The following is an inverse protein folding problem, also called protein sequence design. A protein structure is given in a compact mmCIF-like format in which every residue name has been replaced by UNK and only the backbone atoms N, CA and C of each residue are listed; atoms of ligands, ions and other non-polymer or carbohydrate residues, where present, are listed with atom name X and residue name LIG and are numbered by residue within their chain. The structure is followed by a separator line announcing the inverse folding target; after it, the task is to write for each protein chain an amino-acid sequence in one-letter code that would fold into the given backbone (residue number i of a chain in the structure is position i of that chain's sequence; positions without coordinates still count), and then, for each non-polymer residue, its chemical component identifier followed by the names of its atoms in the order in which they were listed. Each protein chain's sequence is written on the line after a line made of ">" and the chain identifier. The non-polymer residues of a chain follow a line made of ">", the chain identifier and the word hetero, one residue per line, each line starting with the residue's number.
data_IF_091194726421
#
_entry.id   IF_091194726421
#
_cell.length_a   1.000
_cell.length_b   1.000
_cell.length_c   1.000
_cell.angle_alpha   90.00
_cell.angle_beta   90.00
_cell.angle_gamma   90.00
#
_symmetry.space_group_name_H-M   'P 1'
#
loop_
_entity.id
_entity.type
_entity.pdbx_description
1 polymer ?
#
# COMPACT_ATOMS: atom_id res chain seq x y z
N UNK A 1 -8.43 -12.19 23.50
CA UNK A 1 -7.70 -10.62 23.13
C UNK A 1 -6.35 -10.38 22.18
N UNK A 2 -6.14 -9.96 21.48
CA UNK A 2 -4.85 -9.48 20.89
C UNK A 2 -4.64 -8.32 21.63
N UNK A 3 -3.45 -8.16 22.90
CA UNK A 3 -3.22 -7.27 23.84
C UNK A 3 -2.93 -5.97 22.90
N UNK A 4 -3.39 -5.52 21.73
CA UNK A 4 -2.05 -4.16 21.43
C UNK A 4 -3.45 -3.07 20.79
N UNK A 5 -4.46 -3.29 20.44
CA UNK A 5 -5.43 -2.26 20.03
C UNK A 5 -6.35 -1.74 21.15
N UNK A 6 -6.83 -0.57 21.68
CA UNK A 6 -7.52 -0.50 22.32
C UNK A 6 -9.04 0.32 21.26
N UNK A 7 -9.99 0.11 22.09
CA UNK A 7 -11.28 -0.09 21.51
C UNK A 7 -12.06 1.76 21.75
N UNK A 8 -12.70 2.14 20.61
CA UNK A 8 -13.65 3.43 21.15
C UNK A 8 -15.18 2.92 20.47
N UNK A 9 -16.09 3.15 21.59
CA UNK A 9 -18.05 3.26 21.07
C UNK A 9 -17.80 4.29 19.86
N UNK A 10 -18.19 3.61 18.76
CA UNK A 10 -19.16 4.55 17.49
C UNK A 10 -20.46 4.44 17.96
N UNK A 11 -20.97 5.90 18.42
CA UNK A 11 -22.25 5.96 19.07
C UNK A 11 -23.18 5.85 17.95
N UNK A 12 -23.05 6.55 16.34
CA UNK A 12 -23.65 5.74 15.42
C UNK A 12 -24.37 4.73 14.74
N UNK A 13 -23.27 3.68 15.40
CA UNK A 13 -23.57 2.34 15.63
C UNK A 13 -24.57 1.73 16.73
N UNK A 14 -24.89 2.04 17.25
CA UNK A 14 -25.37 1.56 18.20
C UNK A 14 -27.26 1.79 18.36
N UNK A 15 -27.91 2.31 17.65
CA UNK A 15 -28.89 2.54 17.21
C UNK A 15 -29.28 1.21 16.31
N UNK A 16 -28.61 1.32 15.00
CA UNK A 16 -28.62 0.11 13.58
C UNK A 16 -28.44 -1.26 14.45
N UNK A 17 -27.62 -1.53 15.53
CA UNK A 17 -27.44 -2.23 16.29
C UNK A 17 -28.87 -3.16 17.04
N UNK A 18 -29.35 -2.19 17.43
CA UNK A 18 -30.43 -2.35 18.41
C UNK A 18 -30.45 -1.95 19.55
N UNK A 19 -29.72 -1.06 19.87
CA UNK A 19 -29.39 0.23 21.40
C UNK A 19 -31.07 0.91 21.70
N UNK A 20 -31.55 1.05 22.55
CA UNK A 20 -32.34 2.26 22.35
C UNK A 20 -32.02 3.24 23.55
N UNK A 21 -31.97 4.58 23.18
CA UNK A 21 -31.61 5.79 23.77
C UNK A 21 -32.53 6.23 24.90
N UNK A 22 -32.45 6.44 25.80
CA UNK A 22 -33.52 6.79 26.73
C UNK A 22 -32.47 7.48 28.20
N UNK A 23 -32.91 8.61 29.16
CA UNK A 23 -32.38 9.32 29.96
C UNK A 23 -30.95 9.23 29.98
N UNK A 24 -30.19 9.86 28.81
CA UNK A 24 -28.93 10.11 28.55
C UNK A 24 -27.81 8.58 28.65
N UNK A 25 -28.09 7.08 28.46
CA UNK A 25 -27.99 6.11 28.65
C UNK A 25 -28.79 5.18 26.76
N UNK A 26 -27.34 4.87 25.94
CA UNK A 26 -28.01 3.99 25.03
C UNK A 26 -27.71 2.69 26.34
N UNK A 27 -29.24 2.23 26.11
CA UNK A 27 -29.22 0.62 26.56
C UNK A 27 -29.70 -0.99 25.69
N UNK A 28 -28.81 -2.00 25.36
CA UNK A 28 -29.20 -3.00 24.43
C UNK A 28 -29.17 -3.90 25.86
N UNK A 29 -30.56 -5.21 24.91
CA UNK A 29 -31.33 -6.13 26.18
C UNK A 29 -31.18 -7.23 25.34
N UNK A 30 -30.50 -8.71 25.82
CA UNK A 30 -30.63 -9.57 25.04
C UNK A 30 -30.84 -10.52 25.43
N UNK A 31 -32.35 -11.23 25.84
CA UNK A 31 -32.54 -12.46 26.44
C UNK A 31 -31.62 -13.88 25.83
N UNK A 32 -31.18 -14.56 26.58
CA UNK A 32 -30.17 -16.02 26.36
C UNK A 32 -30.55 -17.01 27.67
N UNK A 33 -30.07 -18.05 26.98
CA UNK A 33 -30.16 -19.15 28.07
C UNK A 33 -31.34 -19.81 28.44
N UNK A 34 -32.64 -19.75 27.27
CA UNK A 34 -33.95 -19.89 27.30
C UNK A 34 -34.83 -18.99 28.02
N UNK A 35 -34.51 -18.16 28.00
CA UNK A 35 -35.68 -17.11 29.00
C UNK A 35 -34.69 -16.92 30.31
N UNK A 36 -33.76 -17.34 30.93
CA UNK A 36 -33.41 -17.68 32.29
C UNK A 36 -32.53 -16.36 32.79
N UNK A 37 -31.72 -15.56 31.47
CA UNK A 37 -30.50 -14.24 31.86
C UNK A 37 -30.99 -13.70 30.64
N UNK A 38 -30.57 -12.17 31.22
CA UNK A 38 -30.60 -11.15 30.03
C UNK A 38 -29.43 -10.64 30.40
N UNK A 39 -29.04 -10.11 29.27
CA UNK A 39 -27.74 -9.26 28.87
C UNK A 39 -27.91 -8.19 28.91
N UNK A 40 -27.69 -7.43 29.48
CA UNK A 40 -27.63 -5.61 29.62
C UNK A 40 -26.36 -5.32 29.11
N UNK A 41 -26.25 -4.17 28.37
CA UNK A 41 -25.31 -3.52 27.62
C UNK A 41 -25.79 -1.63 27.77
N UNK A 42 -24.88 -0.84 28.34
CA UNK A 42 -25.31 0.16 28.34
C UNK A 42 -23.98 0.97 28.23
N UNK A 43 -24.42 1.97 27.40
CA UNK A 43 -23.39 2.98 27.43
C UNK A 43 -23.46 5.16 27.47
N UNK A 44 -22.93 5.45 27.88
CA UNK A 44 -23.22 6.69 27.73
C UNK A 44 -22.97 7.68 27.09
N UNK A 45 -23.49 8.89 26.92
CA UNK A 45 -22.57 9.68 25.94
C UNK A 45 -21.31 10.08 25.94
N UNK A 46 -20.67 9.69 26.76
CA UNK A 46 -18.84 9.78 26.94
C UNK A 46 -18.74 8.55 26.11
N UNK A 47 -19.39 7.63 25.58
CA UNK A 47 -18.81 6.35 25.00
C UNK A 47 -18.46 5.42 26.22
N UNK A 48 -18.50 5.56 27.34
CA UNK A 48 -18.21 4.94 28.18
C UNK A 48 -18.96 3.47 28.34
N UNK A 49 -18.75 2.82 27.81
CA UNK A 49 -19.47 0.92 28.21
C UNK A 49 -19.24 0.39 29.70
N UNK A 50 -20.63 -0.26 29.90
CA UNK A 50 -20.80 -0.90 31.21
C UNK A 50 -21.48 -2.29 30.81
N UNK A 51 -21.40 -3.14 31.17
CA UNK A 51 -22.57 -4.59 31.13
C UNK A 51 -22.52 -5.31 32.19
N UNK A 52 -23.53 -5.81 32.63
CA UNK A 52 -23.88 -6.87 33.47
C UNK A 52 -24.72 -7.89 33.06
N UNK A 53 -24.92 -9.28 33.86
CA UNK A 53 -25.85 -10.00 33.57
C UNK A 53 -27.36 -10.11 34.64
N UNK A 54 -28.12 -10.01 34.00
CA UNK A 54 -29.52 -9.80 34.46
C UNK A 54 -29.95 -11.25 35.04
N UNK A 55 -30.77 -11.99 36.21
CA UNK A 55 -31.21 -13.18 36.16
C UNK A 55 -32.85 -12.64 36.13
N UNK A 56 -33.52 -13.32 35.29
CA UNK A 56 -35.04 -13.20 35.09
C UNK A 56 -36.02 -14.18 35.94
N UNK A 57 -35.85 -14.60 36.67
CA UNK A 57 -36.32 -15.58 37.74
C UNK A 57 -36.17 -14.79 39.06
N UNK A 58 -35.13 -14.36 39.61
CA UNK A 58 -34.28 -13.88 41.08
C UNK A 58 -34.95 -12.62 40.84
N UNK A 59 -34.78 -11.86 39.68
CA UNK A 59 -34.73 -10.29 39.31
C UNK A 59 -33.57 -9.82 40.19
N UNK A 60 -32.43 -10.57 39.66
CA UNK A 60 -31.41 -9.45 40.44
C UNK A 60 -30.25 -9.94 39.13
N UNK A 61 -29.16 -9.15 39.92
CA UNK A 61 -27.74 -9.13 38.84
C UNK A 61 -26.90 -10.25 39.22
N UNK A 62 -27.21 -11.15 38.22
CA UNK A 62 -26.08 -12.42 38.21
C UNK A 62 -24.39 -12.07 38.33
N UNK A 63 -24.01 -12.50 39.52
CA UNK A 63 -22.57 -12.44 39.55
C UNK A 63 -21.70 -13.65 39.48
N UNK A 64 -22.33 -14.68 39.59
CA UNK A 64 -21.27 -15.80 39.69
C UNK A 64 -20.60 -16.31 38.10
N UNK A 65 -21.00 -15.55 37.21
CA UNK A 65 -19.96 -15.71 35.76
C UNK A 65 -18.66 -15.06 36.27
N UNK A 66 -18.43 -13.83 36.76
CA UNK A 66 -17.38 -13.06 37.25
C UNK A 66 -16.09 -14.12 37.73
N UNK A 67 -16.80 -15.09 38.61
CA UNK A 67 -15.74 -16.09 39.56
C UNK A 67 -14.47 -16.83 38.57
N UNK A 68 -13.15 -16.24 38.79
CA UNK A 68 -12.30 -16.60 38.04
C UNK A 68 -11.67 -18.24 38.49
N UNK A 69 -12.03 -18.86 39.58
CA UNK A 69 -12.23 -20.23 39.83
C UNK A 69 -12.59 -21.17 39.28
N UNK A 70 -12.24 -22.27 38.74
CA UNK A 70 -13.02 -23.33 37.93
C UNK A 70 -14.63 -23.40 38.50
N UNK A 71 -15.30 -23.18 37.76
CA UNK A 71 -17.03 -23.01 38.11
C UNK A 71 -17.63 -24.60 37.57
N UNK A 72 -19.00 -24.55 37.71
CA UNK A 72 -19.56 -26.14 37.14
C UNK A 72 -20.20 -25.38 35.62
N UNK A 73 -20.21 -26.43 34.83
CA UNK A 73 -20.39 -26.14 33.29
C UNK A 73 -21.51 -25.69 33.05
N UNK A 74 -22.42 -25.07 34.01
CA UNK A 74 -23.31 -23.98 33.67
C UNK A 74 -22.94 -22.59 33.58
N UNK A 75 -21.99 -22.19 34.69
CA UNK A 75 -21.43 -21.02 34.66
C UNK A 75 -20.45 -20.77 33.43
N UNK A 76 -20.30 -22.26 33.25
CA UNK A 76 -19.13 -21.55 31.97
C UNK A 76 -19.68 -21.57 30.45
N UNK A 77 -21.17 -21.77 30.22
CA UNK A 77 -22.53 -21.60 29.28
C UNK A 77 -22.79 -20.47 29.33
N UNK A 78 -22.88 -20.00 30.82
CA UNK A 78 -23.64 -18.48 30.84
C UNK A 78 -22.15 -17.41 30.59
N UNK A 79 -21.57 -17.67 30.92
CA UNK A 79 -20.12 -16.99 30.41
C UNK A 79 -19.97 -16.68 29.33
N UNK A 80 -20.06 -18.47 28.15
CA UNK A 80 -19.39 -18.06 26.77
C UNK A 80 -20.96 -17.50 26.08
N UNK A 81 -22.14 -17.85 26.49
CA UNK A 81 -23.46 -17.12 25.63
C UNK A 81 -22.66 -15.49 26.02
N UNK A 82 -23.09 -14.96 27.29
CA UNK A 82 -23.13 -13.49 27.77
C UNK A 82 -21.91 -13.04 26.57
N UNK A 83 -20.34 -13.37 26.62
CA UNK A 83 -19.28 -13.26 25.86
C UNK A 83 -20.18 -13.46 24.73
N UNK A 84 -20.31 -14.08 23.96
CA UNK A 84 -20.96 -14.04 22.39
C UNK A 84 -21.85 -12.95 22.10
N UNK A 85 -22.64 -12.58 22.98
CA UNK A 85 -23.32 -11.23 22.85
C UNK A 85 -22.28 -9.73 22.76
N UNK A 86 -22.09 -9.85 23.76
CA UNK A 86 -20.53 -8.68 24.03
C UNK A 86 -19.70 -8.99 22.54
N UNK A 87 -19.31 -9.68 22.14
CA UNK A 87 -18.54 -9.91 20.86
C UNK A 87 -18.93 -9.06 19.58
N UNK A 88 -19.97 -9.38 19.55
CA UNK A 88 -21.30 -9.05 18.63
C UNK A 88 -21.58 -7.23 18.59
N UNK A 89 -21.53 -6.87 20.04
CA UNK A 89 -21.55 -5.38 20.36
C UNK A 89 -20.63 -4.99 19.87
N UNK A 90 -18.96 -5.35 20.51
CA UNK A 90 -17.54 -5.11 19.86
C UNK A 90 -17.46 -4.99 18.37
N UNK A 91 -18.13 -5.78 18.02
CA UNK A 91 -17.34 -5.80 16.20
C UNK A 91 -18.36 -4.65 15.61
N UNK A 92 -19.46 -5.06 15.75
CA UNK A 92 -20.85 -3.86 15.14
C UNK A 92 -20.41 -2.09 15.88
N UNK A 93 -20.06 -1.87 17.11
CA UNK A 93 -20.06 -1.30 17.59
C UNK A 93 -18.91 -0.40 18.22
N UNK A 94 -17.90 -1.01 17.94
CA UNK A 94 -16.40 -0.64 18.36
C UNK A 94 -16.04 -0.52 17.24
N UNK A 95 -15.14 0.98 17.35
CA UNK A 95 -13.63 1.39 15.98
C UNK A 95 -12.54 1.15 17.18
N UNK A 96 -11.58 0.14 16.11
CA UNK A 96 -10.07 -0.47 16.77
C UNK A 96 -9.31 1.13 16.52
N UNK A 97 -8.63 1.60 17.80
CA UNK A 97 -7.93 2.67 18.03
C UNK A 97 -6.48 1.97 18.16
N UNK A 98 -5.63 1.39 16.37
CA UNK A 98 -4.43 0.94 16.43
C UNK A 98 -3.10 2.23 16.98
N UNK A 99 -3.46 3.43 17.87
CA UNK A 99 -2.85 4.90 17.57
C UNK A 99 -2.89 4.90 19.06
N UNK A 100 -2.19 5.84 19.41
CA UNK A 100 -2.27 6.58 20.93
C UNK A 100 -2.97 7.84 20.66
N UNK A 101 -2.72 8.56 19.11
CA UNK A 101 -2.89 9.77 19.43
C UNK A 101 -4.65 9.71 18.65
N UNK A 102 -5.76 10.60 19.10
CA UNK A 102 -6.80 10.77 18.51
C UNK A 102 -6.78 11.18 17.11
N UNK A 103 -5.68 12.06 16.45
CA UNK A 103 -5.43 12.57 14.76
C UNK A 103 -4.96 11.09 14.30
N UNK A 104 -4.19 10.26 14.51
CA UNK A 104 -3.66 9.19 13.96
C UNK A 104 -4.69 8.48 13.68
N UNK A 105 -5.55 7.96 15.20
CA UNK A 105 -6.80 7.13 14.71
C UNK A 105 -8.20 7.39 13.98
N UNK A 106 -7.94 9.06 13.95
CA UNK A 106 -8.93 9.55 12.63
C UNK A 106 -8.31 9.37 11.30
N UNK A 107 -7.18 9.71 11.35
CA UNK A 107 -6.72 9.09 10.19
C UNK A 107 -6.78 7.31 9.53
N UNK A 108 -6.16 6.59 10.29
CA UNK A 108 -6.55 5.21 10.58
C UNK A 108 -8.08 4.77 9.97
N UNK A 109 -9.21 5.15 10.52
CA UNK A 109 -10.52 5.25 10.35
C UNK A 109 -10.67 5.99 8.60
N UNK A 110 -10.26 6.56 8.51
CA UNK A 110 -10.58 7.47 6.97
C UNK A 110 -9.99 6.43 5.39
N UNK A 111 -8.86 5.63 6.12
CA UNK A 111 -8.16 4.90 5.54
C UNK A 111 -9.00 3.55 5.27
N UNK A 112 -9.10 3.24 6.36
CA UNK A 112 -10.65 1.92 6.43
C UNK A 112 -11.51 1.96 5.69
N UNK A 113 -12.32 3.43 5.70
CA UNK A 113 -13.64 3.58 5.43
C UNK A 113 -13.12 3.99 3.88
N UNK A 114 -12.32 4.80 3.13
CA UNK A 114 -12.21 4.65 2.01
C UNK A 114 -11.27 3.58 0.90
N UNK A 115 -10.64 2.84 1.58
CA UNK A 115 -9.92 1.65 1.22
C UNK A 115 -10.18 0.13 1.95
N UNK A 116 -10.56 -0.06 3.03
CA UNK A 116 -10.92 -1.03 3.46
C UNK A 116 -9.26 -1.46 3.65
N UNK A 117 -7.92 -1.21 3.98
CA UNK A 117 -7.03 -0.96 4.01
C UNK A 117 -6.99 -0.83 5.92
N UNK A 118 -6.48 -1.72 6.86
CA UNK A 118 -5.63 -1.78 7.99
C UNK A 118 -4.42 -1.60 8.01
N UNK A 119 -3.59 -1.13 9.44
CA UNK A 119 -2.18 -1.44 9.55
C UNK A 119 -1.96 -2.62 9.91
N UNK A 120 -0.73 -3.04 9.06
CA UNK A 120 0.19 -4.59 9.91
C UNK A 120 1.61 -3.20 10.72
N UNK A 121 1.85 -4.44 11.70
CA UNK A 121 2.64 -4.40 12.68
C UNK A 121 3.82 -5.43 12.18
N UNK A 122 5.12 -4.02 11.68
CA UNK A 122 6.07 -5.00 11.13
C UNK A 122 6.87 -5.07 12.00
N UNK A 123 7.33 -3.97 13.03
CA UNK A 123 8.63 -4.31 14.39
C UNK A 123 7.85 -4.77 15.08
N UNK A 124 8.04 -6.42 15.57
CA UNK A 124 8.05 -7.15 16.64
C UNK A 124 8.50 -6.15 18.12
N UNK A 125 9.90 -4.98 18.05
CA UNK A 125 9.92 -5.23 19.27
C UNK A 125 9.25 -3.06 19.38
N UNK A 126 8.71 -2.74 18.51
CA UNK A 126 7.71 -1.26 18.17
C UNK A 126 6.91 -1.41 17.84
N UNK A 127 5.65 -2.34 18.74
CA UNK A 127 4.47 -2.64 18.71
C UNK A 127 3.04 -1.85 17.93
N UNK A 128 3.78 -0.21 18.60
CA UNK A 128 2.67 1.06 18.53
C UNK A 128 3.16 1.71 16.99
N UNK A 129 4.28 0.90 15.98
CA UNK A 129 4.26 1.53 14.93
C UNK A 129 3.07 0.43 13.60
N UNK A 130 2.66 1.30 13.53
CA UNK A 130 1.48 0.57 11.96
C UNK A 130 2.07 1.01 10.90
N UNK A 131 2.31 0.42 9.47
CA UNK A 131 2.48 0.73 8.33
C UNK A 131 0.95 0.14 7.42
N UNK A 132 0.96 1.32 6.86
CA UNK A 132 -0.49 0.73 5.53
C UNK A 132 0.19 0.53 4.05
N UNK A 133 -0.26 -0.77 3.68
CA UNK A 133 -0.06 -1.04 2.47
C UNK A 133 -0.54 -1.52 1.31
N UNK A 134 -0.52 -0.99 0.00
CA UNK A 134 -1.08 -1.15 -1.34
C UNK A 134 -1.41 -2.76 -1.11
N UNK A 135 -2.83 -2.64 -1.46
CA UNK A 135 -3.08 -4.47 -1.58
C UNK A 135 -2.39 -5.12 -2.71
N UNK A 136 -2.04 -4.41 -3.71
CA UNK A 136 -1.37 -5.21 -5.29
C UNK A 136 -0.58 -5.38 -4.86
N UNK A 137 0.53 -4.95 -4.00
CA UNK A 137 1.81 -5.06 -3.77
C UNK A 137 2.61 -5.06 -2.97
N UNK A 138 2.05 -5.22 -1.78
CA UNK A 138 2.81 -4.73 -0.44
C UNK A 138 3.49 -4.12 -0.09
N UNK A 139 3.59 -2.58 -1.06
CA UNK A 139 4.30 -1.79 -0.57
C UNK A 139 3.64 -0.75 0.54
N UNK A 140 4.45 -0.25 1.47
CA UNK A 140 4.86 0.71 2.17
C UNK A 140 3.66 1.91 1.60
N UNK A 141 2.92 2.78 1.57
CA UNK A 141 2.11 4.17 1.13
C UNK A 141 2.11 5.03 2.95
N UNK A 142 1.67 4.34 4.13
CA UNK A 142 2.07 4.77 4.82
C UNK A 142 2.77 4.27 6.05
N UNK A 143 3.21 5.24 7.05
CA UNK A 143 3.90 4.43 8.53
C UNK A 143 3.57 5.43 10.00
N UNK A 144 2.65 5.11 10.35
CA UNK A 144 2.38 5.73 11.66
C UNK A 144 3.53 5.68 12.74
N UNK A 145 4.54 6.39 13.66
CA UNK A 145 5.30 5.77 14.01
C UNK A 145 5.33 6.83 15.31
N UNK A 146 5.64 6.20 17.26
CA UNK A 146 5.78 6.80 17.96
C UNK A 146 7.12 7.57 18.19
N UNK A 147 7.35 8.20 18.51
CA UNK A 147 8.83 9.21 18.77
C UNK A 147 9.28 10.15 19.61
N UNK A 148 10.23 10.34 20.24
CA UNK A 148 10.33 11.76 20.78
C UNK A 148 10.57 13.00 20.03
N UNK A 149 9.83 13.94 20.20
CA UNK A 149 9.41 15.02 19.31
C UNK A 149 10.90 15.89 19.18
N UNK A 150 11.89 16.04 20.16
CA UNK A 150 13.35 15.63 19.55
C UNK A 150 13.44 15.37 18.66
N UNK A 151 13.33 14.00 18.13
CA UNK A 151 13.52 13.52 16.99
C UNK A 151 13.62 13.65 15.84
N UNK A 152 12.08 14.77 15.35
CA UNK A 152 11.57 15.77 14.54
C UNK A 152 11.99 16.90 14.53
N UNK A 153 11.92 17.69 15.25
CA UNK A 153 12.67 19.09 15.65
C UNK A 153 13.58 19.61 16.25
N UNK A 154 14.26 18.61 16.87
CA UNK A 154 15.65 19.10 17.21
C UNK A 154 15.05 20.18 18.81
N UNK A 155 14.11 20.13 19.02
CA UNK A 155 13.64 20.89 20.21
C UNK A 155 14.35 20.14 21.58
N UNK A 156 14.76 19.41 22.02
CA UNK A 156 15.35 18.40 23.04
C UNK A 156 14.09 17.46 23.59
N UNK A 157 12.83 17.91 23.25
CA UNK A 157 11.60 17.09 23.62
C UNK A 157 11.84 16.12 24.03
N UNK A 158 11.64 15.55 24.82
CA UNK A 158 10.83 14.28 25.39
C UNK A 158 9.58 13.74 25.26
N UNK A 159 8.44 14.65 24.77
CA UNK A 159 7.49 14.29 24.64
C UNK A 159 7.41 13.50 23.50
N UNK A 160 6.64 12.08 23.33
CA UNK A 160 6.25 11.13 22.70
C UNK A 160 5.17 11.58 21.58
N UNK A 161 5.48 11.61 20.03
CA UNK A 161 4.40 12.47 19.54
C UNK A 161 4.40 11.21 18.23
N UNK A 162 3.04 11.25 18.10
CA UNK A 162 2.71 10.42 16.40
C UNK A 162 3.07 11.01 15.31
N UNK A 163 3.89 10.61 14.02
CA UNK A 163 4.20 10.81 13.13
C UNK A 163 3.59 10.00 11.77
N UNK A 164 3.30 10.41 10.41
CA UNK A 164 3.00 9.94 9.70
C UNK A 164 4.17 9.69 8.49
N UNK A 165 5.11 8.66 8.13
CA UNK A 165 5.68 8.79 7.13
C UNK A 165 5.36 8.79 5.62
N UNK A 166 4.94 9.99 4.65
CA UNK A 166 4.29 9.27 3.63
C UNK A 166 4.67 9.99 2.37
N UNK A 167 5.34 9.13 0.46
CA UNK A 167 5.85 9.53 0.06
C UNK A 167 4.94 10.22 -0.77
N UNK A 168 5.96 11.48 -1.54
CA UNK A 168 5.98 12.07 -2.50
C UNK A 168 6.45 12.45 -3.52
N UNK A 169 6.25 13.32 -4.24
CA UNK A 169 7.29 13.78 -5.63
C UNK A 169 8.86 14.39 -5.22
N UNK A 170 9.55 14.09 -5.39
CA UNK A 170 10.59 15.10 -5.12
C UNK A 170 10.79 16.28 -5.28
N UNK A 171 9.89 16.84 -6.37
CA UNK A 171 9.65 18.33 -6.77
C UNK A 171 8.69 19.04 -5.69
N UNK A 172 8.08 18.13 -5.04
CA UNK A 172 7.13 18.74 -3.98
C UNK A 172 7.67 18.98 -2.64
N UNK A 173 9.08 18.16 -2.67
CA UNK A 173 9.16 18.15 -1.31
C UNK A 173 10.04 19.72 -0.22
N UNK A 174 10.23 20.53 -1.29
CA UNK A 174 10.96 22.20 -0.84
C UNK A 174 9.42 22.58 -0.36
N UNK A 175 8.09 22.58 -1.31
CA UNK A 175 6.97 23.66 -1.04
C UNK A 175 6.85 22.54 0.46
N UNK A 176 6.53 21.55 0.42
CA UNK A 176 5.78 20.94 1.65
C UNK A 176 6.72 21.07 3.23
N UNK A 177 7.88 21.19 2.82
CA UNK A 177 9.10 21.10 4.17
C UNK A 177 8.33 22.80 4.40
N UNK A 178 8.14 23.51 3.72
CA UNK A 178 7.55 25.23 4.28
C UNK A 178 6.51 25.46 5.21
N UNK A 179 5.47 24.02 4.94
CA UNK A 179 4.49 23.90 5.72
C UNK A 179 4.43 23.87 7.28
N UNK A 180 4.04 24.30 7.89
CA UNK A 180 4.02 23.93 9.60
C UNK A 180 3.91 21.83 9.69
N UNK A 181 4.42 21.39 10.47
CA UNK A 181 3.90 20.17 11.27
C UNK A 181 4.62 19.24 9.90
N UNK A 182 5.02 19.75 8.93
CA UNK A 182 5.89 18.42 8.13
C UNK A 182 7.17 18.95 7.76
N UNK A 183 7.78 18.00 7.85
CA UNK A 183 9.60 17.37 8.67
C UNK A 183 9.81 16.94 7.48
N UNK A 184 11.23 16.84 7.53
CA UNK A 184 11.86 15.99 6.71
C UNK A 184 11.87 14.83 7.19
N UNK A 185 12.15 13.40 6.22
CA UNK A 185 11.26 11.63 6.66
C UNK A 185 12.52 11.16 7.60
N UNK A 186 11.37 10.90 8.32
CA UNK A 186 12.34 9.79 9.75
C UNK A 186 12.36 8.72 9.60
N UNK A 187 13.52 7.82 9.39
CA UNK A 187 14.02 6.46 8.83
C UNK A 187 13.42 6.38 7.29
N UNK A 188 12.97 7.50 6.44
CA UNK A 188 12.95 6.96 4.84
C UNK A 188 13.50 7.93 4.25
N UNK A 189 13.57 7.87 3.08
CA UNK A 189 14.18 9.08 1.78
C UNK A 189 13.83 9.89 2.13
N UNK A 190 14.48 10.96 2.74
CA UNK A 190 14.45 12.21 2.72
C UNK A 190 14.09 13.21 1.15
N UNK A 191 14.19 12.12 -0.16
CA UNK A 191 14.37 12.55 -1.63
C UNK A 191 13.13 12.50 -1.95
N UNK A 192 12.30 11.20 -1.30
CA UNK A 192 11.10 10.73 -1.56
C UNK A 192 9.90 10.90 -0.96
N UNK A 193 9.68 11.21 0.66
CA UNK A 193 9.15 11.02 1.79
C UNK A 193 9.59 11.86 2.28
N UNK A 194 7.90 12.91 2.91
CA UNK A 194 8.18 13.29 4.07
C UNK A 194 7.65 13.11 5.44
N UNK A 195 7.68 13.53 6.62
CA UNK A 195 7.17 12.96 7.65
C UNK A 195 6.10 14.19 8.30
N UNK A 196 5.20 13.80 8.76
CA UNK A 196 3.85 14.64 8.93
C UNK A 196 3.21 14.17 10.48
N UNK A 197 2.97 15.48 11.20
CA UNK A 197 2.99 15.55 12.47
C UNK A 197 1.56 15.35 12.47
N UNK A 198 1.36 14.25 13.62
CA UNK A 198 -0.22 13.96 13.72
C UNK A 198 -0.64 14.31 15.02
N UNK A 199 -0.64 16.17 15.36
CA UNK A 199 -1.05 16.75 16.56
C UNK A 199 -1.82 17.83 16.41
N UNK A 200 -2.91 17.44 15.25
CA UNK A 200 -4.16 18.34 14.78
C UNK A 200 -3.24 19.90 13.78
N UNK A 201 -1.76 19.94 13.83
CA UNK A 201 -1.38 21.10 12.95
C UNK A 201 -1.82 21.35 11.62
N UNK A 202 -1.60 20.22 11.37
CA UNK A 202 -1.80 19.76 9.47
C UNK A 202 -3.10 19.22 9.76
N UNK A 203 -4.62 19.55 9.45
CA UNK A 203 -5.45 19.08 9.54
C UNK A 203 -6.06 17.77 8.45
N UNK A 204 -6.89 17.18 9.10
CA UNK A 204 -7.47 15.57 8.65
C UNK A 204 -7.46 15.55 7.06
N UNK A 205 -7.93 16.42 6.40
CA UNK A 205 -7.80 16.45 5.17
C UNK A 205 -7.16 16.44 4.40
N UNK A 206 -6.02 17.28 4.45
CA UNK A 206 -4.62 17.50 4.14
C UNK A 206 -3.92 16.54 4.13
N UNK A 207 -3.70 15.70 5.45
CA UNK A 207 -2.70 14.51 5.46
C UNK A 207 -3.55 13.48 4.54
N UNK A 208 -4.80 13.03 4.48
CA UNK A 208 -5.33 12.62 3.51
C UNK A 208 -5.17 12.79 2.24
N UNK A 209 -5.28 14.01 1.88
CA UNK A 209 -4.63 13.90 0.03
C UNK A 209 -3.42 13.57 -0.19
N UNK A 210 -2.56 13.84 0.77
CA UNK A 210 -1.17 13.45 0.98
C UNK A 210 -1.08 11.73 1.11
N UNK A 211 -1.78 11.33 2.10
CA UNK A 211 -2.09 10.10 1.66
C UNK A 211 -2.50 9.44 0.17
N UNK A 212 -3.51 9.93 -0.09
CA UNK A 212 -3.75 9.49 -1.60
C UNK A 212 -2.43 9.82 -2.76
N UNK A 213 -2.20 10.45 -2.43
CA UNK A 213 -1.12 10.85 -3.34
C UNK A 213 0.14 9.82 -3.13
N UNK A 214 0.55 9.12 -2.20
CA UNK A 214 1.52 8.31 -1.73
C UNK A 214 1.25 7.44 -2.03
N UNK A 215 -0.38 6.57 -2.01
CA UNK A 215 -0.87 5.41 -1.95
C UNK A 215 -0.71 5.24 -3.90
N UNK A 216 -1.46 6.42 -4.55
CA UNK A 216 -1.02 6.17 -5.70
C UNK A 216 0.62 5.96 -5.98
N UNK A 217 1.34 7.19 -5.81
CA UNK A 217 2.65 7.02 -6.02
C UNK A 217 3.53 5.66 -5.58
N UNK A 218 3.15 4.66 -4.61
CA UNK A 218 3.66 3.23 -4.46
C UNK A 218 2.53 2.15 -5.38
N UNK A 219 1.66 2.40 -5.41
CA UNK A 219 0.53 2.03 -6.47
C UNK A 219 1.14 0.77 -7.73
N UNK A 220 0.79 -0.28 -8.28
CA UNK A 220 1.18 -0.93 -9.09
C UNK A 220 1.20 -0.04 -10.33
N UNK A 221 2.13 0.28 -10.99
CA UNK A 221 2.27 0.57 -12.20
C UNK A 221 2.85 -0.18 -13.32
N UNK A 222 1.12 -0.13 -14.17
CA UNK A 222 1.08 -1.41 -14.92
C UNK A 222 1.28 -0.14 -16.48
N UNK A 223 2.42 -0.35 -16.64
CA UNK A 223 2.61 -0.24 -18.01
C UNK A 223 1.77 -0.99 -19.39
N UNK A 224 1.43 -2.77 -19.05
CA UNK A 224 0.91 -2.37 -19.94
C UNK A 224 -0.22 -2.03 -20.49
N UNK A 225 -0.22 -2.20 -22.03
CA UNK A 225 -1.69 -1.49 -22.36
C UNK A 225 -2.42 -2.43 -22.41
N UNK A 226 -3.86 -1.46 -22.75
CA UNK A 226 -5.23 -2.08 -22.12
C UNK A 226 -5.61 -2.13 -23.50
N UNK A 227 -5.32 -1.80 -24.66
CA UNK A 227 -5.62 -2.05 -25.75
C UNK A 227 -4.45 -1.76 -26.72
N UNK A 228 -3.90 -2.65 -27.58
CA UNK A 228 -2.46 -2.59 -28.33
C UNK A 228 -1.41 -3.83 -28.06
N UNK A 229 -0.47 -3.53 -28.52
CA UNK A 229 0.98 -3.69 -27.93
C UNK A 229 1.63 -3.53 -26.64
N UNK A 230 2.33 -3.96 -26.08
CA UNK A 230 2.86 -3.43 -25.09
C UNK A 230 4.61 -2.90 -25.64
N UNK A 231 4.64 -2.16 -24.69
CA UNK A 231 6.13 -1.45 -25.34
C UNK A 231 7.23 -2.08 -24.20
N UNK A 232 8.22 -2.25 -24.83
CA UNK A 232 9.54 -2.66 -23.66
C UNK A 232 10.65 -1.56 -24.08
N UNK A 233 11.37 -1.90 -23.20
CA UNK A 233 13.04 -1.99 -22.94
C UNK A 233 13.80 -2.63 -22.96
N UNK A 234 14.72 -3.04 -23.46
CA UNK A 234 15.79 -4.09 -22.91
C UNK A 234 17.45 -3.51 -23.16
N UNK A 235 17.94 -4.44 -22.33
CA UNK A 235 19.53 -3.70 -22.53
C UNK A 235 20.59 -4.47 -23.40
N UNK A 236 21.34 -3.74 -24.44
CA UNK A 236 22.20 -4.62 -24.97
C UNK A 236 23.63 -4.05 -24.27
N UNK A 237 24.61 -4.92 -24.50
CA UNK A 237 25.67 -4.68 -24.06
C UNK A 237 26.77 -5.14 -25.21
N UNK A 238 27.67 -3.65 -25.73
CA UNK A 238 28.46 -3.99 -27.10
C UNK A 238 29.66 -4.62 -26.81
N UNK A 239 29.93 -5.30 -25.65
CA UNK A 239 30.71 -5.73 -24.97
C UNK A 239 30.51 -7.06 -25.16
N UNK A 240 29.27 -7.78 -25.04
CA UNK A 240 28.79 -9.47 -25.18
C UNK A 240 28.27 -9.57 -26.45
N UNK A 241 28.07 -8.56 -27.30
CA UNK A 241 26.75 -8.99 -28.53
C UNK A 241 26.84 -7.50 -29.01
N UNK A 242 27.00 -7.58 -30.55
CA UNK A 242 27.52 -6.10 -31.33
C UNK A 242 26.40 -6.02 -32.00
N UNK A 243 25.26 -5.53 -31.54
CA UNK A 243 24.20 -5.45 -32.17
C UNK A 243 24.22 -4.44 -33.20
N UNK A 244 24.78 -3.59 -33.19
CA UNK A 244 25.19 -2.72 -34.34
C UNK A 244 25.52 -3.37 -35.44
N UNK A 245 26.61 -4.06 -35.67
CA UNK A 245 26.91 -4.88 -36.75
C UNK A 245 25.68 -5.97 -37.19
N UNK A 246 25.34 -6.53 -35.98
CA UNK A 246 24.33 -7.27 -36.78
C UNK A 246 22.91 -6.56 -37.28
N UNK A 247 22.36 -5.13 -36.54
CA UNK A 247 21.33 -4.99 -37.77
C UNK A 247 21.93 -3.99 -39.09
N UNK A 248 23.02 -3.94 -38.97
CA UNK A 248 23.88 -3.23 -40.57
C UNK A 248 23.47 -4.56 -41.16
N UNK A 249 23.52 -6.09 -41.05
CA UNK A 249 23.61 -6.82 -41.96
C UNK A 249 21.93 -7.87 -42.50
N UNK A 250 21.28 -7.32 -40.85
CA UNK A 250 20.08 -8.11 -40.89
C UNK A 250 18.85 -6.87 -40.51
N UNK A 251 17.82 -7.06 -41.02
CA UNK A 251 16.66 -6.47 -40.67
C UNK A 251 16.09 -7.07 -39.31
N UNK A 252 16.27 -8.24 -39.71
CA UNK A 252 15.49 -9.27 -38.41
C UNK A 252 16.60 -9.76 -37.35
N UNK A 253 16.42 -10.04 -36.07
CA UNK A 253 17.68 -10.51 -35.63
C UNK A 253 16.57 -11.30 -34.27
N UNK A 254 17.81 -12.60 -33.79
CA UNK A 254 17.04 -13.37 -32.47
C UNK A 254 17.67 -12.55 -31.16
N UNK A 255 17.09 -12.99 -30.15
CA UNK A 255 17.24 -12.20 -29.18
C UNK A 255 17.00 -13.58 -28.18
N UNK A 256 17.53 -13.36 -26.83
CA UNK A 256 17.01 -13.76 -25.64
C UNK A 256 15.71 -13.41 -25.25
N UNK A 257 14.56 -13.94 -25.44
CA UNK A 257 13.53 -13.63 -24.85
C UNK A 257 13.70 -14.04 -23.37
N UNK A 258 13.14 -13.15 -22.35
CA UNK A 258 13.32 -12.83 -20.91
C UNK A 258 11.36 -12.23 -20.96
N UNK A 259 11.31 -12.17 -19.55
CA UNK A 259 9.73 -11.92 -19.19
C UNK A 259 8.52 -11.80 -20.03
N UNK A 260 7.27 -11.42 -20.01
CA UNK A 260 6.04 -11.96 -20.92
C UNK A 260 6.09 -11.52 -22.02
N UNK A 261 6.98 -10.86 -22.44
CA UNK A 261 7.26 -10.22 -23.93
C UNK A 261 6.29 -11.07 -25.25
N UNK A 262 5.32 -10.66 -26.11
CA UNK A 262 4.39 -11.39 -26.86
C UNK A 262 4.67 -10.97 -28.62
N UNK A 263 4.34 -11.64 -29.34
CA UNK A 263 4.11 -11.17 -30.63
C UNK A 263 3.57 -9.93 -31.03
N UNK A 264 3.94 -8.89 -31.57
CA UNK A 264 3.63 -7.71 -31.94
C UNK A 264 4.02 -6.16 -31.12
N UNK A 265 4.32 -6.71 -29.69
CA UNK A 265 4.90 -6.16 -28.93
C UNK A 265 5.94 -4.88 -29.55
N UNK A 266 5.83 -3.98 -29.23
CA UNK A 266 7.49 -2.81 -29.37
C UNK A 266 8.81 -3.20 -28.36
N UNK A 267 9.72 -3.46 -28.88
CA UNK A 267 11.17 -3.32 -27.96
C UNK A 267 11.72 -2.26 -28.47
N UNK A 268 12.12 -1.05 -27.44
CA UNK A 268 13.58 -0.43 -27.72
C UNK A 268 14.70 -1.45 -26.81
N UNK A 269 15.84 -0.85 -27.86
CA UNK A 269 17.09 -1.52 -27.26
C UNK A 269 18.30 -0.50 -26.68
N UNK A 270 18.50 -0.75 -25.46
CA UNK A 270 18.94 0.41 -24.84
C UNK A 270 20.49 0.49 -24.88
N UNK A 271 21.37 0.74 -25.35
CA UNK A 271 22.46 0.07 -26.07
C UNK A 271 23.52 0.57 -24.96
N UNK A 272 24.37 -0.45 -23.78
CA UNK A 272 24.58 0.51 -22.25
C UNK A 272 26.30 0.84 -22.69
N UNK A 273 26.60 0.90 -21.72
CA UNK A 273 27.79 1.92 -22.04
C UNK A 273 28.65 1.48 -23.29
N UNK A 274 29.78 2.46 -23.19
CA UNK A 274 30.00 3.34 -23.67
C UNK A 274 28.88 4.32 -24.55
N UNK A 275 27.85 3.95 -24.89
CA UNK A 275 26.64 4.82 -25.80
C UNK A 275 25.89 5.25 -24.72
N UNK A 276 25.07 4.39 -23.86
CA UNK A 276 24.03 4.56 -22.73
C UNK A 276 22.80 5.66 -23.07
N UNK A 277 22.48 5.13 -24.86
CA UNK A 277 21.08 5.22 -25.31
C UNK A 277 19.98 4.42 -26.00
N UNK A 278 19.18 4.26 -25.43
CA UNK A 278 18.09 3.81 -26.90
C UNK A 278 18.65 4.29 -28.21
N UNK A 279 18.89 2.90 -29.20
CA UNK A 279 19.44 3.44 -30.46
C UNK A 279 18.44 2.30 -31.55
N UNK A 280 17.64 1.34 -30.94
CA UNK A 280 16.82 0.70 -32.00
C UNK A 280 15.70 0.43 -31.62
N UNK A 281 14.38 0.45 -32.19
CA UNK A 281 12.93 0.22 -32.03
C UNK A 281 12.47 -1.21 -32.84
N UNK A 282 12.50 -2.03 -32.53
CA UNK A 282 11.84 -3.05 -33.01
C UNK A 282 10.26 -3.48 -32.77
N UNK A 283 10.22 -4.49 -34.26
CA UNK A 283 8.63 -5.16 -33.50
C UNK A 283 8.76 -6.57 -33.08
N UNK A 284 8.45 -7.56 -32.28
CA UNK A 284 8.34 -8.62 -32.32
C UNK A 284 7.50 -9.40 -33.28
N UNK A 285 7.88 -10.57 -33.92
CA UNK A 285 7.55 -11.18 -35.27
C UNK A 285 7.21 -12.30 -34.49
N UNK A 286 8.17 -13.28 -33.33
CA UNK A 286 8.16 -15.00 -32.80
C UNK A 286 8.52 -14.38 -31.72
N UNK A 287 7.90 -15.69 -30.74
CA UNK A 287 8.29 -15.57 -29.49
C UNK A 287 8.13 -17.49 -28.89
N UNK A 288 9.23 -17.69 -27.99
CA UNK A 288 8.99 -19.05 -27.59
C UNK A 288 9.79 -19.40 -28.41
N UNK A 289 10.40 -19.43 -29.25
CA UNK A 289 11.66 -19.89 -30.65
C UNK A 289 12.56 -20.70 -29.82
N UNK A 290 12.73 -22.03 -29.94
CA UNK A 290 14.01 -23.02 -29.57
C UNK A 290 15.23 -22.18 -30.24
N UNK A 291 15.93 -22.17 -29.74
CA UNK A 291 17.67 -21.77 -30.53
C UNK A 291 18.23 -23.60 -30.46
N UNK A 292 18.16 -23.28 -31.64
CA UNK A 292 18.68 -24.42 -33.29
C UNK A 292 20.21 -23.84 -33.80
N UNK A 293 20.76 -22.75 -33.05
CA UNK A 293 22.04 -22.46 -33.73
C UNK A 293 22.45 -21.02 -33.95
N UNK A 294 22.30 -20.48 -32.34
CA UNK A 294 22.65 -19.21 -32.62
C UNK A 294 23.86 -19.48 -31.55
N UNK A 295 25.16 -18.99 -31.68
CA UNK A 295 26.44 -19.06 -31.21
C UNK A 295 26.43 -18.45 -29.82
N UNK A 296 26.04 -17.37 -29.75
CA UNK A 296 26.40 -16.38 -28.87
C UNK A 296 25.38 -16.10 -27.83
N UNK A 297 24.12 -17.57 -28.04
CA UNK A 297 22.89 -17.77 -26.98
C UNK A 297 23.32 -18.94 -26.61
N UNK A 298 22.94 -18.70 -25.07
CA UNK A 298 22.77 -20.43 -24.59
C UNK A 298 21.57 -21.14 -24.84
N UNK A 299 21.65 -22.30 -25.70
CA UNK A 299 20.77 -23.21 -25.77
C UNK A 299 19.98 -23.81 -25.22
N UNK A 300 19.85 -23.72 -23.79
CA UNK A 300 18.90 -23.71 -23.09
C UNK A 300 18.06 -22.13 -23.18
N UNK A 301 17.81 -21.38 -23.76
CA UNK A 301 17.41 -19.82 -23.66
C UNK A 301 15.89 -20.29 -24.81
N UNK A 302 15.07 -19.81 -24.42
CA UNK A 302 13.83 -19.61 -25.52
C UNK A 302 14.21 -17.89 -26.31
N UNK A 303 14.14 -18.02 -27.61
CA UNK A 303 14.37 -16.77 -28.40
C UNK A 303 13.11 -16.12 -28.79
N UNK A 304 12.95 -14.68 -28.76
CA UNK A 304 11.88 -13.70 -29.71
C UNK A 304 13.03 -13.49 -30.81
N UNK A 305 12.22 -13.50 -32.09
CA UNK A 305 12.83 -12.83 -33.19
C UNK A 305 12.19 -11.71 -33.32
N UNK A 306 12.68 -10.37 -33.30
CA UNK A 306 12.56 -9.20 -33.94
C UNK A 306 12.60 -8.08 -34.67
N UNK A 307 12.05 -7.58 -35.67
CA UNK A 307 12.49 -7.07 -36.29
C UNK A 307 12.94 -5.54 -36.38
N UNK A 308 13.76 -4.58 -36.74
CA UNK A 308 13.95 -3.51 -36.94
C UNK A 308 12.91 -2.69 -37.85
N UNK A 309 12.50 -1.51 -36.98
CA UNK A 309 11.29 -0.28 -37.22
C UNK A 309 12.73 0.99 -37.59
N UNK A 310 13.20 0.81 -36.43
CA UNK A 310 13.57 2.19 -36.92
C UNK A 310 15.03 2.44 -35.95
N UNK A 311 15.98 3.49 -36.14
CA UNK A 311 17.38 3.30 -35.72
C UNK A 311 17.53 5.18 -35.52
N UNK A 312 17.96 5.46 -33.94
CA UNK A 312 18.22 6.64 -33.35
C UNK A 312 19.53 7.07 -33.42
N UNK A 313 20.16 8.11 -33.39
CA UNK A 313 21.22 8.73 -33.07
C UNK A 313 21.10 8.40 -31.91
N UNK A 314 22.22 8.79 -30.94
CA UNK A 314 22.54 8.37 -29.70
C UNK A 314 21.45 9.96 -28.77
N UNK A 315 21.69 11.03 -29.40
CA UNK A 315 21.24 11.82 -29.11
C UNK A 315 20.02 11.80 -28.78
N UNK A 316 18.64 11.04 -29.17
CA UNK A 316 17.26 11.31 -29.51
C UNK A 316 17.01 10.91 -27.64
N UNK A 317 17.88 9.42 -27.74
CA UNK A 317 17.14 8.97 -26.18
C UNK A 317 18.57 8.62 -25.29
N UNK A 318 19.19 9.66 -25.21
CA UNK A 318 19.87 9.51 -24.12
C UNK A 318 19.87 9.07 -22.83
N UNK A 319 20.43 8.38 -21.93
CA UNK A 319 20.22 8.07 -20.32
C UNK A 319 19.61 8.75 -19.78
N UNK A 320 20.03 10.37 -19.73
CA UNK A 320 19.07 11.44 -18.94
C UNK A 320 17.91 11.69 -19.28
N UNK A 321 17.50 12.21 -21.10
CA UNK A 321 16.47 12.15 -21.42
C UNK A 321 15.52 11.09 -20.92
N UNK A 322 15.82 9.39 -20.81
CA UNK A 322 15.17 8.78 -20.56
C UNK A 322 14.72 8.37 -18.79
N UNK A 323 15.21 8.78 -18.25
CA UNK A 323 15.35 9.28 -16.91
C UNK A 323 14.50 10.23 -15.94
N UNK A 324 14.43 11.47 -17.26
CA UNK A 324 13.34 12.31 -16.98
C UNK A 324 11.97 12.28 -17.79
N UNK A 325 12.11 10.95 -18.51
CA UNK A 325 10.42 10.67 -19.33
C UNK A 325 10.20 9.38 -18.12
N UNK A 326 10.71 9.17 -17.20
CA UNK A 326 10.14 8.24 -15.90
C UNK A 326 11.08 6.82 -15.89
N UNK A 327 11.95 6.16 -17.06
CA UNK A 327 12.56 5.24 -17.50
C UNK A 327 13.90 5.40 -16.86
N UNK A 328 14.20 4.49 -15.76
CA UNK A 328 14.94 4.49 -14.61
C UNK A 328 16.25 3.33 -15.00
N UNK A 329 17.03 2.79 -14.44
CA UNK A 329 18.56 1.78 -15.01
C UNK A 329 17.67 0.60 -15.69
N UNK A 330 18.00 0.11 -16.67
CA UNK A 330 17.50 -0.66 -17.63
C UNK A 330 18.67 -2.19 -17.29
N UNK A 331 18.27 -3.10 -16.51
CA UNK A 331 18.99 -4.43 -15.98
C UNK A 331 18.32 -5.34 -16.80
N UNK A 332 17.54 -5.47 -17.07
CA UNK A 332 16.63 -6.26 -18.04
C UNK A 332 15.51 -5.89 -18.94
N UNK A 333 14.35 -6.57 -19.33
CA UNK A 333 13.07 -6.19 -19.67
C UNK A 333 12.74 -5.39 -18.52
N UNK A 334 11.95 -4.44 -19.69
CA UNK A 334 10.97 -3.52 -18.63
C UNK A 334 10.00 -2.85 -19.75
N UNK A 335 8.69 -2.61 -18.93
CA UNK A 335 7.29 -1.66 -19.98
C UNK A 335 8.27 -0.60 -19.44
N UNK A 336 7.48 0.29 -21.03
CA UNK A 336 8.14 1.86 -20.84
C UNK A 336 7.24 2.44 -20.32
N UNK A 337 7.22 3.83 -20.29
CA UNK A 337 6.39 4.67 -19.74
C UNK A 337 5.61 5.42 -20.39
N UNK A 338 4.22 5.72 -20.42
CA UNK A 338 3.41 6.50 -21.42
C UNK A 338 4.19 7.83 -22.25
N UNK A 339 5.32 8.61 -21.21
CA UNK A 339 5.41 9.26 -21.97
C UNK A 339 7.17 9.32 -23.00
N UNK A 340 7.28 8.18 -22.75
CA UNK A 340 8.61 7.29 -23.42
C UNK A 340 8.00 7.30 -24.95
N UNK A 341 6.71 6.12 -24.51
CA UNK A 341 5.85 5.92 -25.65
C UNK A 341 5.64 6.62 -26.75
N UNK A 342 5.35 8.00 -26.40
CA UNK A 342 5.06 9.22 -26.82
C UNK A 342 5.98 9.64 -27.49
N UNK A 343 7.39 9.62 -27.28
CA UNK A 343 8.40 9.78 -28.21
C UNK A 343 8.40 9.15 -28.99
N UNK A 344 8.48 7.61 -28.62
CA UNK A 344 8.61 6.58 -30.16
C UNK A 344 7.71 6.81 -30.85
N UNK A 345 6.56 6.57 -30.26
CA UNK A 345 5.28 6.96 -31.86
C UNK A 345 5.86 7.99 -32.20
N UNK A 346 6.03 9.02 -31.82
CA UNK A 346 6.30 10.72 -32.39
C UNK A 346 7.34 10.64 -33.53
N UNK A 347 8.33 9.46 -33.20
CA UNK A 347 9.99 9.45 -34.09
C UNK A 347 9.38 8.44 -34.93
N UNK A 348 9.09 7.45 -35.15
CA UNK A 348 8.84 6.04 -35.59
C UNK A 348 7.48 6.22 -36.52
N UNK A 349 7.88 6.17 -38.25
CA UNK A 349 7.27 6.34 -39.02
C UNK A 349 6.64 4.97 -39.54
N UNK A 350 5.19 4.97 -39.36
CA UNK A 350 4.68 3.44 -39.49
C UNK A 350 5.02 2.65 -38.54
N UNK A 351 4.92 3.26 -36.81
CA UNK A 351 4.80 1.88 -35.46
C UNK A 351 3.88 0.97 -35.49
N UNK A 352 3.28 0.87 -36.44
CA UNK A 352 1.62 0.29 -36.46
C UNK A 352 1.77 -0.17 -37.77
#
# INVERSE_FOLDING_TARGET
>A
MNKINSYKIHLPSLLPFGFLFANNCYTYREVFMEGQFEAVVEVDEAGQLSSYVWDCEMEEVYTAHLVTAPSGAFVGQVRESYQSILDRVEEACCIALPFTKDQSNRIAQLIKEQWGDLPDYPFAKLPTYGAFRHPNNNKWYALVSQIPRDKLDGSGSQEEVEIVNLKVAGREIAELLSRSGIFPAYHMSKKTWVSVLLDDTVEDQTVFALLEKSRYLVGPKSYKATQGPDYWVIPANPKVYDIDTEFAENKVVYWPQKSTIQVGDIVAIYVTAPVQAIRYVCRVLGENLENHGESDIPTEKKLMQVELLAQFSDDVLPRARMMDLGVKAVRGPRRLTKELIDVLTSEVINIY
#
